data_IF_055815567652
#
_entry.id   IF_055815567652
#
_cell.length_a   1.000
_cell.length_b   1.000
_cell.length_c   1.000
_cell.angle_alpha   90.00
_cell.angle_beta   90.00
_cell.angle_gamma   90.00
#
_symmetry.space_group_name_H-M   'P 1'
#
loop_
_entity.id
_entity.type
_entity.pdbx_description
1 polymer ?
#
# COMPACT_ATOMS: atom_id res chain seq x y z
N UNK A 1 -0.48 -3.60 -0.83
CA UNK A 1 0.08 -4.71 -1.25
C UNK A 1 -0.72 -6.01 -0.56
N UNK A 2 -0.32 -6.90 -0.91
CA UNK A 2 -0.62 -8.33 -0.28
C UNK A 2 0.59 -8.59 -0.12
N UNK A 3 0.86 -9.16 1.21
CA UNK A 3 2.40 -9.87 1.39
C UNK A 3 2.25 -11.28 1.18
N UNK A 4 3.04 -11.89 0.66
CA UNK A 4 2.70 -13.62 0.22
C UNK A 4 4.10 -14.02 -0.25
N UNK A 5 4.83 -14.74 0.96
CA UNK A 5 5.81 -15.35 1.19
C UNK A 5 5.99 -16.64 0.24
N UNK A 6 4.71 -17.31 -0.62
CA UNK A 6 4.24 -18.21 -1.69
C UNK A 6 4.73 -17.92 -2.90
N UNK A 7 4.92 -16.54 -2.87
CA UNK A 7 4.46 -16.09 -4.69
C UNK A 7 6.13 -15.76 -4.74
N UNK A 8 7.44 -16.16 -5.38
CA UNK A 8 8.41 -15.49 -6.38
C UNK A 8 8.43 -14.20 -6.34
N UNK A 9 7.43 -13.77 -7.23
CA UNK A 9 7.45 -12.55 -8.28
C UNK A 9 6.72 -11.34 -7.29
N UNK A 10 6.88 -10.41 -7.26
CA UNK A 10 6.41 -9.30 -7.27
C UNK A 10 5.64 -8.49 -8.68
N UNK A 11 3.75 -8.98 -8.17
CA UNK A 11 2.78 -8.81 -9.33
C UNK A 11 2.04 -7.72 -8.78
N UNK A 12 1.83 -6.59 -10.31
CA UNK A 12 0.68 -5.57 -9.68
C UNK A 12 -0.03 -5.29 -11.16
N UNK A 13 -1.46 -5.18 -11.14
CA UNK A 13 -2.35 -4.84 -11.52
C UNK A 13 -2.05 -3.66 -12.75
N UNK A 14 -2.41 -3.80 -14.19
CA UNK A 14 -1.86 -2.63 -14.65
C UNK A 14 -2.56 -1.65 -14.52
N UNK A 15 -4.05 -1.29 -14.21
CA UNK A 15 -4.36 -0.22 -14.04
C UNK A 15 -3.85 0.59 -12.82
N UNK A 16 -3.33 0.15 -11.87
CA UNK A 16 -2.36 0.92 -10.60
C UNK A 16 -1.21 1.56 -11.60
N UNK A 17 -0.92 1.08 -12.54
CA UNK A 17 0.34 2.07 -12.83
C UNK A 17 -0.48 3.64 -13.98
N UNK A 18 0.73 4.51 -13.41
CA UNK A 18 -0.26 5.71 -14.11
C UNK A 18 0.51 5.89 -15.62
N UNK A 19 -0.23 6.45 -16.59
CA UNK A 19 0.07 6.04 -18.14
C UNK A 19 1.77 6.20 -18.62
N UNK A 20 2.54 7.05 -17.47
CA UNK A 20 3.52 7.61 -17.87
C UNK A 20 4.77 6.02 -17.30
N UNK A 21 4.69 5.18 -16.90
CA UNK A 21 5.35 3.99 -16.46
C UNK A 21 5.69 3.73 -17.33
N UNK A 22 6.95 3.39 -17.92
CA UNK A 22 7.09 2.42 -18.88
C UNK A 22 6.64 1.11 -18.57
N UNK A 23 6.45 -0.04 -19.19
CA UNK A 23 6.36 -1.19 -18.74
C UNK A 23 7.38 -1.94 -19.85
N UNK A 24 8.53 -2.82 -19.40
CA UNK A 24 9.01 -3.15 -20.81
C UNK A 24 8.42 -4.84 -21.01
N UNK A 25 8.09 -5.30 -21.66
CA UNK A 25 7.64 -6.51 -22.50
C UNK A 25 8.63 -7.32 -22.83
N UNK A 26 9.84 -7.33 -22.67
CA UNK A 26 11.27 -8.29 -22.88
C UNK A 26 11.22 -9.46 -21.59
N UNK A 27 11.16 -8.82 -20.87
CA UNK A 27 10.53 -9.96 -19.40
C UNK A 27 9.17 -10.40 -19.27
N UNK A 28 8.64 -11.55 -19.27
CA UNK A 28 7.28 -11.95 -19.21
C UNK A 28 7.78 -13.16 -18.78
N UNK A 29 7.09 -13.40 -18.13
CA UNK A 29 6.67 -15.07 -17.14
C UNK A 29 5.51 -15.70 -17.57
N UNK A 30 5.25 -16.89 -17.12
CA UNK A 30 4.03 -17.75 -17.24
C UNK A 30 4.22 -18.48 -15.55
N UNK A 31 2.96 -17.53 -14.72
CA UNK A 31 2.66 -17.68 -13.61
C UNK A 31 1.54 -19.11 -13.88
N UNK A 32 1.64 -19.96 -12.34
CA UNK A 32 1.05 -21.03 -12.10
C UNK A 32 0.90 -21.05 -10.48
N UNK A 33 -0.30 -21.98 -9.87
CA UNK A 33 -0.32 -21.91 -8.40
C UNK A 33 -1.64 -20.74 -8.25
N UNK A 34 -2.04 -20.09 -9.14
CA UNK A 34 -3.30 -19.19 -8.47
C UNK A 34 -4.67 -19.55 -9.18
N UNK A 35 -4.65 -20.14 -10.37
CA UNK A 35 -5.86 -20.95 -10.96
C UNK A 35 -5.37 -22.48 -11.02
N UNK A 36 -6.18 -22.96 -12.09
CA UNK A 36 -6.03 -24.33 -12.22
C UNK A 36 -5.68 -24.19 -13.53
N UNK A 37 -5.25 -22.89 -14.34
CA UNK A 37 -4.46 -22.81 -15.43
C UNK A 37 -3.64 -21.63 -15.49
N UNK A 38 -2.68 -21.64 -16.42
CA UNK A 38 -1.40 -20.75 -16.69
C UNK A 38 -2.00 -19.14 -16.94
N UNK A 39 -1.44 -18.64 -16.21
CA UNK A 39 -1.69 -16.57 -16.91
C UNK A 39 -0.22 -15.82 -17.16
N UNK A 40 -0.22 -15.23 -17.67
CA UNK A 40 1.00 -14.75 -18.47
C UNK A 40 1.25 -13.00 -17.90
N UNK A 41 2.51 -12.77 -17.64
CA UNK A 41 2.89 -11.25 -17.17
C UNK A 41 2.88 -10.40 -18.56
N UNK A 42 2.45 -9.28 -18.54
CA UNK A 42 2.71 -8.48 -19.53
C UNK A 42 3.84 -7.61 -19.49
N UNK A 43 4.77 -7.63 -18.59
CA UNK A 43 5.96 -7.30 -18.72
C UNK A 43 6.66 -7.10 -17.36
N UNK A 44 7.37 -5.89 -17.34
CA UNK A 44 7.79 -5.28 -15.54
C UNK A 44 7.95 -3.95 -15.40
N UNK A 45 7.78 -3.46 -14.73
CA UNK A 45 8.01 -2.34 -14.55
C UNK A 45 8.65 -1.67 -13.15
N UNK A 46 9.13 -0.66 -12.69
CA UNK A 46 10.15 -0.45 -10.98
C UNK A 46 9.26 0.84 -10.94
N UNK A 47 8.48 0.17 -9.77
CA UNK A 47 8.14 1.37 -8.95
C UNK A 47 9.12 1.58 -7.66
N UNK A 48 9.16 2.96 -6.96
CA UNK A 48 9.81 3.18 -5.86
C UNK A 48 8.49 3.18 -4.82
N UNK A 49 9.12 1.71 -3.69
CA UNK A 49 8.59 1.46 -2.28
C UNK A 49 9.58 2.75 -1.40
N UNK A 50 9.00 3.13 -0.76
CA UNK A 50 9.92 4.25 0.27
C UNK A 50 10.85 4.74 -0.86
N UNK A 51 12.34 4.71 -0.58
CA UNK A 51 13.37 5.12 -1.20
C UNK A 51 13.79 3.55 -1.95
N UNK A 52 13.10 2.92 -2.08
CA UNK A 52 13.84 1.58 -3.18
C UNK A 52 12.95 1.35 -4.37
N UNK A 53 13.82 1.05 -5.52
CA UNK A 53 13.43 1.20 -6.84
C UNK A 53 13.17 -0.52 -6.48
N UNK A 54 11.67 -1.06 -7.17
CA UNK A 54 11.35 -1.77 -6.60
C UNK A 54 10.87 -2.54 -8.09
N UNK A 55 11.61 -4.01 -8.62
CA UNK A 55 10.66 -4.46 -9.69
C UNK A 55 9.52 -5.30 -9.80
N UNK A 56 8.37 -4.62 -10.84
CA UNK A 56 7.20 -5.76 -10.44
C UNK A 56 6.75 -6.15 -11.59
N UNK A 57 6.20 -7.14 -11.41
CA UNK A 57 5.76 -7.76 -12.95
C UNK A 57 4.28 -7.40 -13.20
N UNK A 58 4.09 -6.83 -14.75
CA UNK A 58 2.75 -6.16 -14.66
C UNK A 58 1.37 -7.31 -15.35
N UNK A 59 0.28 -7.45 -14.23
CA UNK A 59 -0.45 -8.48 -14.59
C UNK A 59 -1.69 -7.74 -15.34
N UNK A 60 -2.72 -8.97 -15.97
CA UNK A 60 -3.93 -8.39 -16.20
C UNK A 60 -4.92 -7.65 -15.03
N UNK A 61 -5.95 -6.30 -15.26
CA UNK A 61 -6.32 -6.13 -14.57
C UNK A 61 -7.61 -7.42 -14.12
N UNK A 62 -8.06 -8.33 -14.87
CA UNK A 62 -8.66 -9.96 -15.17
C UNK A 62 -7.67 -10.69 -14.09
N UNK A 63 -6.56 -10.05 -13.81
CA UNK A 63 -5.55 -11.52 -12.68
C UNK A 63 -6.66 -11.78 -11.79
N UNK A 64 -6.27 -12.67 -11.69
CA UNK A 64 -7.52 -13.62 -10.15
C UNK A 64 -7.13 -13.31 -8.97
N UNK A 65 -6.54 -12.33 -8.33
CA UNK A 65 -6.30 -12.01 -7.05
C UNK A 65 -7.51 -10.71 -6.69
N UNK A 66 -7.35 -11.03 -5.31
CA UNK A 66 -8.34 -9.90 -4.59
C UNK A 66 -7.75 -8.55 -4.49
N UNK A 67 -6.90 -8.62 -4.42
CA UNK A 67 -5.21 -7.89 -4.25
C UNK A 67 -5.05 -6.95 -5.29
N UNK A 68 -4.65 -5.90 -5.15
CA UNK A 68 -4.00 -4.83 -5.85
C UNK A 68 -2.71 -5.33 -7.02
N UNK A 69 -1.88 -5.24 -5.83
CA UNK A 69 -0.67 -6.20 -5.63
C UNK A 69 -0.21 -7.45 -5.02
N UNK A 70 1.31 -7.86 -5.19
CA UNK A 70 1.46 -8.59 -4.35
C UNK A 70 2.90 -8.25 -4.82
N UNK A 71 3.37 -8.05 -3.36
CA UNK A 71 4.77 -9.02 -2.57
C UNK A 71 5.23 -9.72 -2.61
N UNK A 72 6.12 -10.58 -3.40
CA UNK A 72 6.77 -11.88 -3.10
C UNK A 72 8.21 -11.66 -2.32
N UNK A 73 8.80 -13.11 -2.52
CA UNK A 73 10.05 -13.28 -2.33
C UNK A 73 11.14 -12.75 -2.41
N UNK A 74 11.09 -12.51 -3.93
CA UNK A 74 12.14 -11.51 -4.35
C UNK A 74 12.16 -10.00 -3.70
N UNK A 75 11.36 -9.63 -3.29
CA UNK A 75 11.26 -8.59 -2.81
C UNK A 75 11.41 -9.01 -0.78
N UNK A 76 11.35 -9.92 -0.76
CA UNK A 76 11.84 -10.16 1.13
C UNK A 76 13.58 -10.39 0.35
N UNK A 77 13.74 -11.84 -0.53
CA UNK A 77 15.55 -11.64 -0.19
C UNK A 77 16.06 -10.17 -0.75
N UNK A 78 15.78 -9.50 -1.51
CA UNK A 78 16.89 -8.65 -2.15
C UNK A 78 16.63 -7.33 -1.24
N UNK A 79 15.71 -7.36 -0.25
CA UNK A 79 15.58 -6.21 0.91
C UNK A 79 16.23 -6.83 2.43
N UNK A 80 15.92 -8.07 2.38
CA UNK A 80 16.66 -8.51 3.47
C UNK A 80 14.86 -8.30 4.92
N UNK A 81 14.16 -8.71 4.13
CA UNK A 81 12.91 -8.15 4.81
C UNK A 81 13.02 -9.27 6.15
N UNK A 82 12.89 -9.18 7.49
CA UNK A 82 11.78 -10.00 8.82
C UNK A 82 10.40 -9.63 8.66
N UNK A 83 9.74 -10.71 8.29
CA UNK A 83 8.27 -10.75 8.86
C UNK A 83 8.25 -11.04 10.46
N UNK A 84 8.06 -9.83 11.35
CA UNK A 84 7.67 -9.84 12.85
C UNK A 84 5.93 -9.77 13.14
N UNK A 85 5.65 -11.64 13.07
CA UNK A 85 4.06 -11.87 13.83
C UNK A 85 4.06 -11.41 14.83
N UNK A 86 4.86 -11.06 15.53
CA UNK A 86 4.75 -10.64 17.24
C UNK A 86 4.08 -9.33 17.26
N UNK A 87 4.83 -8.25 16.06
CA UNK A 87 4.73 -6.67 15.85
C UNK A 87 3.65 -6.75 14.91
N UNK A 88 3.25 -7.65 14.32
CA UNK A 88 2.38 -7.53 13.05
C UNK A 88 3.21 -6.45 11.97
N UNK A 89 4.12 -6.62 11.65
CA UNK A 89 5.45 -5.87 10.48
C UNK A 89 6.16 -6.74 9.72
N UNK A 90 5.94 -6.17 8.48
CA UNK A 90 8.15 -6.10 7.97
C UNK A 90 8.71 -5.25 8.49
N UNK A 91 9.61 -5.79 9.27
CA UNK A 91 11.07 -4.84 9.15
C UNK A 91 11.92 -4.99 8.08
N UNK A 92 12.50 -4.22 7.70
CA UNK A 92 13.53 -4.11 6.28
C UNK A 92 14.55 -2.37 6.35
N UNK A 93 15.66 -2.36 6.27
CA UNK A 93 16.59 -1.55 7.16
C UNK A 93 16.36 -0.74 8.14
N UNK A 94 15.86 -1.52 9.50
CA UNK A 94 15.47 -0.76 10.71
C UNK A 94 14.46 -0.29 10.50
N UNK A 95 13.54 -0.31 9.21
CA UNK A 95 12.70 0.35 9.17
C UNK A 95 11.37 -0.60 9.47
N UNK A 96 10.28 -0.47 10.12
CA UNK A 96 8.84 -1.19 10.62
C UNK A 96 7.78 -0.93 9.87
N UNK A 97 7.25 -1.79 8.97
CA UNK A 97 6.25 -1.38 8.12
C UNK A 97 4.63 -2.23 9.03
N UNK A 98 4.02 -1.85 9.67
CA UNK A 98 2.96 -2.43 10.06
C UNK A 98 1.70 -3.07 9.32
N UNK A 99 1.60 -4.12 9.15
CA UNK A 99 -0.08 -5.03 8.34
C UNK A 99 -0.62 -3.73 9.20
N UNK A 100 -1.76 -3.64 7.55
CA UNK A 100 -2.72 -2.90 8.02
C UNK A 100 -4.00 -3.67 8.57
N UNK A 101 -4.59 -3.93 9.38
CA UNK A 101 -5.89 -4.55 9.42
C UNK A 101 -6.94 -3.89 8.97
N UNK A 102 -7.93 -3.64 8.42
CA UNK A 102 -8.97 -2.86 7.21
C UNK A 102 -9.51 -2.32 8.67
N UNK A 103 -9.57 -1.51 9.10
CA UNK A 103 -9.99 -0.37 10.07
C UNK A 103 -10.48 -0.07 9.22
N UNK A 104 -12.32 -0.02 8.99
CA UNK A 104 -13.11 1.12 8.48
C UNK A 104 -13.28 1.96 9.46
N UNK A 105 -13.43 3.62 9.46
CA UNK A 105 -14.02 4.59 10.06
C UNK A 105 -15.24 5.21 9.31
N UNK A 106 -16.12 5.06 9.71
CA UNK A 106 -17.31 5.17 9.50
C UNK A 106 -17.66 7.13 10.06
N UNK A 107 -17.21 8.26 8.46
CA UNK A 107 -17.67 9.19 8.86
C UNK A 107 -19.06 10.28 8.70
N UNK A 108 -19.51 10.43 8.72
CA UNK A 108 -21.27 10.83 8.75
C UNK A 108 -21.09 12.09 7.88
N UNK A 109 -22.29 12.30 6.97
CA UNK A 109 -22.34 13.26 6.18
C UNK A 109 -22.39 14.55 6.54
N UNK A 110 -21.56 15.68 6.27
CA UNK A 110 -21.34 17.26 6.80
C UNK A 110 -20.49 16.84 8.10
N UNK A 111 -19.92 16.21 8.39
CA UNK A 111 -19.19 16.20 9.67
C UNK A 111 -17.40 16.39 9.88
N UNK A 112 -17.14 17.40 10.85
CA UNK A 112 -15.72 17.46 11.00
C UNK A 112 -15.62 16.37 12.31
N UNK A 113 -14.95 15.31 12.00
CA UNK A 113 -14.32 14.05 12.93
C UNK A 113 -12.93 14.30 12.84
N UNK A 114 -12.58 13.83 14.83
CA UNK A 114 -11.30 13.55 14.80
C UNK A 114 -10.60 12.32 14.54
N UNK A 115 -9.36 11.76 14.37
CA UNK A 115 -9.10 10.80 13.74
C UNK A 115 -7.26 10.76 13.53
N UNK A 116 -6.84 9.64 13.64
CA UNK A 116 -5.66 9.20 13.25
C UNK A 116 -4.72 8.89 12.21
N UNK A 117 -3.90 8.85 11.71
CA UNK A 117 -3.49 7.92 11.04
C UNK A 117 -2.22 7.24 11.31
N UNK A 118 -1.40 6.09 11.20
CA UNK A 118 -0.33 5.89 11.55
C UNK A 118 1.25 6.21 10.91
N UNK A 119 1.99 6.58 12.39
CA UNK A 119 3.35 6.97 11.39
C UNK A 119 3.98 6.08 11.45
N UNK A 120 4.96 6.09 10.27
CA UNK A 120 5.61 4.80 9.41
C UNK A 120 6.86 4.65 10.57
N UNK A 121 7.30 5.39 10.62
CA UNK A 121 8.46 6.21 11.71
C UNK A 121 8.28 6.54 12.99
N UNK A 122 8.17 5.41 14.38
CA UNK A 122 8.39 6.18 15.77
C UNK A 122 9.05 7.37 16.43
N UNK A 123 10.62 7.44 15.45
CA UNK A 123 11.37 8.39 15.98
C UNK A 123 10.92 9.90 15.55
N UNK A 124 10.02 10.07 14.68
CA UNK A 124 9.34 11.27 14.23
C UNK A 124 8.31 11.64 15.22
N UNK A 125 9.47 12.82 15.65
CA UNK A 125 8.09 13.67 16.71
C UNK A 125 7.17 14.28 16.28
N UNK A 126 7.80 15.38 15.22
CA UNK A 126 6.55 16.05 14.21
C UNK A 126 6.56 16.11 12.67
N UNK A 127 5.47 15.93 12.18
CA UNK A 127 5.92 16.30 10.49
C UNK A 127 4.57 17.51 10.07
N UNK A 128 4.48 17.48 8.58
CA UNK A 128 3.11 17.88 7.89
C UNK A 128 2.87 17.07 7.41
N UNK A 129 1.62 16.55 7.05
CA UNK A 129 0.63 15.57 6.63
C UNK A 129 0.40 16.25 5.40
N UNK A 130 0.87 16.03 3.76
CA UNK A 130 0.15 16.24 2.69
C UNK A 130 -1.11 15.48 2.92
N UNK A 131 -2.21 16.15 1.88
CA UNK A 131 -3.63 16.03 1.65
C UNK A 131 -3.61 14.28 1.50
N UNK A 132 -4.71 13.77 1.97
CA UNK A 132 -4.92 12.09 1.97
C UNK A 132 -6.05 12.43 0.72
N UNK A 133 -5.95 10.97 -0.49
CA UNK A 133 -7.32 11.41 -0.48
C UNK A 133 -8.50 10.29 0.05
N UNK A 134 -9.44 10.47 0.63
CA UNK A 134 -9.94 10.27 1.17
C UNK A 134 -11.84 10.15 0.15
N UNK A 135 -11.69 10.36 -0.83
CA UNK A 135 -13.04 10.46 -1.63
C UNK A 135 -13.25 11.68 -2.09
N UNK A 136 -14.11 11.58 -2.66
CA UNK A 136 -14.93 13.10 -3.22
C UNK A 136 -15.62 13.76 -2.01
N UNK A 137 -15.08 15.18 -2.07
CA UNK A 137 -15.89 15.98 -1.22
C UNK A 137 -15.84 15.82 0.57
N UNK A 138 -14.48 14.93 0.26
CA UNK A 138 -13.74 14.51 2.26
C UNK A 138 -12.45 15.26 2.41
N UNK A 139 -12.10 16.06 2.91
CA UNK A 139 -10.83 16.49 3.60
C UNK A 139 -9.75 15.91 4.24
N UNK A 140 -8.90 15.30 4.12
CA UNK A 140 -8.14 14.31 5.25
C UNK A 140 -6.51 15.24 5.20
N UNK A 141 -6.35 15.48 5.95
CA UNK A 141 -4.44 15.99 5.87
C UNK A 141 -3.99 17.41 5.90
N UNK A 142 -3.19 18.04 4.92
CA UNK A 142 -2.86 19.14 5.10
C UNK A 142 -2.48 20.00 6.21
N UNK A 143 -2.03 18.97 7.58
CA UNK A 143 -1.59 19.77 9.43
C UNK A 143 -0.38 19.41 9.19
N UNK A 144 0.17 20.36 10.42
CA UNK A 144 1.26 20.24 11.00
C UNK A 144 0.70 19.36 12.35
N UNK A 145 1.08 17.86 12.29
CA UNK A 145 1.03 16.72 13.85
C UNK A 145 2.16 16.29 14.59
N UNK A 146 1.83 16.09 15.68
CA UNK A 146 3.12 15.95 16.60
C UNK A 146 2.39 14.06 16.36
N UNK A 147 3.30 13.21 16.39
CA UNK A 147 3.44 11.75 16.66
C UNK A 147 3.21 11.43 18.21
N UNK A 148 1.93 10.86 18.49
CA UNK A 148 1.47 10.48 19.92
C UNK A 148 1.42 8.95 19.69
N UNK A 149 2.69 8.41 19.92
CA UNK A 149 3.13 7.17 19.63
C UNK A 149 2.69 6.50 18.82
N UNK A 150 3.54 6.75 17.63
CA UNK A 150 3.25 5.90 16.17
C UNK A 150 1.70 6.67 16.00
N UNK A 151 1.44 7.45 16.40
CA UNK A 151 -0.18 7.96 15.50
C UNK A 151 0.30 9.55 15.41
N UNK A 152 -0.63 9.94 14.53
CA UNK A 152 -0.97 11.79 13.99
C UNK A 152 -2.40 11.27 13.70
N UNK A 153 -2.83 12.47 14.98
CA UNK A 153 -4.14 12.88 15.26
C UNK A 153 -4.64 14.28 14.20
N UNK A 154 -5.14 14.12 13.25
CA UNK A 154 -6.16 15.21 12.51
C UNK A 154 -7.75 15.10 12.47
N UNK A 155 -7.97 16.05 11.79
CA UNK A 155 -9.77 16.21 11.71
C UNK A 155 -9.50 15.52 9.94
N UNK A 156 -10.84 14.93 9.97
CA UNK A 156 -11.33 14.52 8.84
C UNK A 156 -12.66 15.14 8.74
N UNK A 157 -13.10 15.81 7.23
CA UNK A 157 -14.44 16.88 7.45
C UNK A 157 -14.48 16.45 5.92
N UNK A 158 -16.09 15.84 6.19
CA UNK A 158 -16.65 15.16 5.19
C UNK A 158 -18.46 16.12 4.63
N UNK A 159 -18.24 16.68 3.79
CA UNK A 159 -19.17 17.81 2.90
C UNK A 159 -20.06 16.86 2.42
N UNK A 160 -19.99 15.68 2.04
CA UNK A 160 -20.83 15.10 1.53
C UNK A 160 -21.61 13.87 2.33
N UNK A 161 -22.10 12.76 1.61
CA UNK A 161 -23.00 11.62 2.16
C UNK A 161 -21.89 11.04 2.86
N UNK A 162 -22.45 9.94 3.66
CA UNK A 162 -22.04 9.02 4.86
C UNK A 162 -21.21 7.92 3.92
N UNK A 163 -19.57 8.26 4.52
CA UNK A 163 -18.47 7.56 4.17
C UNK A 163 -17.86 6.57 5.22
N UNK A 164 -17.25 5.41 4.33
CA UNK A 164 -16.38 4.64 5.11
C UNK A 164 -14.94 4.65 4.55
N UNK A 165 -13.96 4.83 5.36
CA UNK A 165 -12.67 4.95 4.90
C UNK A 165 -11.68 4.31 5.61
N UNK A 166 -11.07 3.58 5.31
CA UNK A 166 -9.91 2.51 5.32
C UNK A 166 -8.77 3.18 6.10
N UNK A 167 -8.37 2.89 7.06
CA UNK A 167 -7.19 3.51 8.44
C UNK A 167 -5.99 2.85 8.30
#
# INVERSE_FOLDING_TARGET
>A
FMIDTGSDLNLIKRSLLKNEVAIDSRTVFELTGITKGRTRTVGVATLRISDDNVLFHVVSDEFPIGADAIIGTEFFRNHKVTIDYLRECLVTKGIAYYFQNDETVQVPARTRKQMYVHVADPEIQYGYILSLDAGPQVYLGNAVVSNRQGKAHLYIVNTDEDINILK
#
